data_IF_150636290852
#
_entry.id   IF_150636290852
#
_cell.length_a   1.000
_cell.length_b   1.000
_cell.length_c   1.000
_cell.angle_alpha   90.00
_cell.angle_beta   90.00
_cell.angle_gamma   90.00
#
_symmetry.space_group_name_H-M   'P 1'
#
loop_
_entity.id
_entity.type
_entity.pdbx_description
1 polymer ?
#
# COMPACT_ATOMS: atom_id res chain seq x y z
N UNK A 1 -21.27 11.94 28.01
CA UNK A 1 -21.76 12.31 26.57
C UNK A 1 -20.77 12.63 25.77
N UNK A 2 -20.55 12.25 25.06
CA UNK A 2 -19.26 12.29 23.40
C UNK A 2 -19.98 13.89 22.98
N UNK A 3 -19.42 14.60 22.20
CA UNK A 3 -20.19 15.63 21.69
C UNK A 3 -20.74 15.09 19.90
N UNK A 4 -20.60 13.54 20.32
CA UNK A 4 -20.87 13.10 18.56
C UNK A 4 -22.29 11.99 19.16
N UNK A 5 -22.64 11.56 20.08
CA UNK A 5 -23.71 11.36 20.75
C UNK A 5 -24.75 12.39 21.17
N UNK A 6 -24.76 13.56 21.65
CA UNK A 6 -25.55 14.85 21.59
C UNK A 6 -25.91 15.62 20.09
N UNK A 7 -24.87 15.38 19.24
CA UNK A 7 -25.57 15.96 18.24
C UNK A 7 -26.13 14.49 17.38
N UNK A 8 -26.06 13.32 17.80
CA UNK A 8 -26.92 12.31 16.68
C UNK A 8 -28.22 11.94 17.42
N UNK A 9 -28.22 12.83 19.06
CA UNK A 9 -29.77 12.60 19.37
C UNK A 9 -30.49 13.68 19.36
N UNK A 10 -29.80 14.97 18.99
CA UNK A 10 -30.58 16.23 18.12
C UNK A 10 -30.81 15.90 16.52
N UNK A 11 -30.52 14.78 15.87
CA UNK A 11 -30.40 14.82 14.43
C UNK A 11 -31.88 13.67 15.25
N UNK A 12 -32.02 12.56 16.01
CA UNK A 12 -33.01 12.00 15.94
C UNK A 12 -34.55 12.52 16.29
N UNK A 13 -34.25 13.83 17.06
CA UNK A 13 -35.35 14.67 17.10
C UNK A 13 -36.00 14.92 15.68
N UNK A 14 -35.13 15.90 14.99
CA UNK A 14 -35.53 16.24 14.09
C UNK A 14 -35.55 15.35 12.99
N UNK A 15 -35.03 14.42 13.10
CA UNK A 15 -35.97 12.91 12.08
C UNK A 15 -37.03 12.71 12.51
N UNK A 16 -37.40 12.55 13.86
CA UNK A 16 -38.75 12.49 14.45
C UNK A 16 -40.02 13.46 14.21
N UNK A 17 -39.44 14.89 13.68
CA UNK A 17 -40.34 15.78 13.53
C UNK A 17 -40.51 15.60 11.97
N UNK A 18 -39.24 15.62 11.65
CA UNK A 18 -39.40 15.17 9.56
C UNK A 18 -38.28 13.98 8.51
N UNK A 19 -39.27 12.90 9.15
CA UNK A 19 -38.36 11.49 8.42
C UNK A 19 -37.66 12.04 7.09
N UNK A 20 -37.84 12.60 6.32
CA UNK A 20 -37.36 12.46 5.05
C UNK A 20 -36.64 14.30 4.98
N UNK A 21 -35.58 14.81 5.76
CA UNK A 21 -35.11 15.81 6.18
C UNK A 21 -33.32 14.94 5.51
N UNK A 22 -33.30 15.52 4.56
CA UNK A 22 -32.20 15.32 3.55
C UNK A 22 -31.02 15.61 4.47
N UNK A 23 -30.74 16.97 4.80
CA UNK A 23 -29.40 17.21 5.51
C UNK A 23 -29.47 16.57 6.46
N UNK A 24 -30.47 16.53 7.50
CA UNK A 24 -30.39 15.29 9.00
C UNK A 24 -29.78 14.05 8.68
N UNK A 25 -30.60 13.86 7.74
CA UNK A 25 -30.02 12.04 7.20
C UNK A 25 -28.52 12.27 6.52
N UNK A 26 -28.29 13.08 5.84
CA UNK A 26 -26.28 13.46 5.83
C UNK A 26 -25.53 13.31 6.48
N UNK A 27 -25.49 14.25 7.76
CA UNK A 27 -25.01 14.42 8.83
C UNK A 27 -25.17 13.38 10.19
N UNK A 28 -26.39 12.52 10.55
CA UNK A 28 -26.82 11.23 10.71
C UNK A 28 -25.52 9.91 10.45
N UNK A 29 -25.56 9.91 8.81
CA UNK A 29 -24.68 8.99 8.24
C UNK A 29 -23.38 9.23 8.28
N UNK A 30 -23.11 10.79 8.40
CA UNK A 30 -21.32 10.99 9.04
C UNK A 30 -20.84 10.28 10.21
N UNK A 31 -22.06 10.78 11.12
CA UNK A 31 -22.09 10.76 12.22
C UNK A 31 -21.31 8.94 12.92
N UNK A 32 -22.09 8.52 12.31
CA UNK A 32 -22.18 7.55 12.44
C UNK A 32 -20.66 6.06 11.87
N UNK A 33 -20.45 6.86 10.52
CA UNK A 33 -19.22 6.71 10.13
C UNK A 33 -18.07 7.23 10.85
N UNK A 34 -17.96 8.25 11.67
CA UNK A 34 -16.99 8.95 12.31
C UNK A 34 -17.13 7.80 13.80
N UNK A 35 -17.98 7.02 14.38
CA UNK A 35 -18.19 6.53 15.40
C UNK A 35 -17.88 5.08 14.47
N UNK A 36 -17.51 4.95 13.44
CA UNK A 36 -16.83 3.17 12.92
C UNK A 36 -18.41 2.48 12.61
N UNK A 37 -19.80 3.21 12.92
CA UNK A 37 -21.11 2.04 12.90
C UNK A 37 -21.70 2.45 11.55
N UNK A 38 -20.41 1.30 10.43
CA UNK A 38 -20.68 1.42 9.06
C UNK A 38 -21.94 1.01 8.64
N UNK A 39 -23.14 0.23 9.01
CA UNK A 39 -24.06 -0.19 8.87
C UNK A 39 -25.23 0.81 8.92
N UNK A 40 -25.04 1.68 9.92
CA UNK A 40 -25.98 2.49 10.42
C UNK A 40 -25.86 3.80 9.59
N UNK A 41 -24.52 3.78 8.98
CA UNK A 41 -24.10 4.82 8.20
C UNK A 41 -24.24 4.71 6.62
N UNK A 42 -24.46 3.47 6.37
CA UNK A 42 -24.66 3.08 4.71
C UNK A 42 -26.53 3.15 4.99
N UNK A 43 -27.08 2.75 5.77
CA UNK A 43 -28.72 2.75 6.46
C UNK A 43 -29.28 3.95 5.87
N UNK A 44 -28.82 5.38 6.98
CA UNK A 44 -28.82 6.76 6.64
C UNK A 44 -29.06 7.49 5.19
N UNK A 45 -27.62 7.21 4.44
CA UNK A 45 -27.23 7.70 2.95
C UNK A 45 -28.07 6.95 2.15
N UNK A 46 -28.09 5.73 2.37
CA UNK A 46 -29.17 4.69 1.71
C UNK A 46 -30.76 5.70 1.52
N UNK A 47 -31.64 5.81 2.41
CA UNK A 47 -32.94 6.35 2.96
C UNK A 47 -32.80 7.87 2.02
N UNK A 48 -31.85 8.79 2.16
CA UNK A 48 -31.11 9.96 1.62
C UNK A 48 -31.42 9.81 0.11
N UNK A 49 -30.74 8.77 -0.18
CA UNK A 49 -31.00 8.65 -1.75
C UNK A 49 -32.10 8.13 -2.44
N UNK A 50 -33.09 7.09 -1.86
CA UNK A 50 -34.46 6.99 -1.98
C UNK A 50 -35.18 8.62 -2.12
N UNK A 51 -34.59 9.65 -1.10
CA UNK A 51 -35.20 10.97 -1.43
C UNK A 51 -34.54 11.79 -2.72
N UNK A 52 -32.88 11.89 -2.90
CA UNK A 52 -32.53 12.23 -3.69
C UNK A 52 -31.49 11.67 -4.38
N UNK A 53 -31.93 10.48 -5.29
CA UNK A 53 -31.01 8.93 -5.92
C UNK A 53 -29.35 10.05 -6.72
N UNK A 54 -29.50 11.54 -6.70
CA UNK A 54 -28.48 12.24 -7.56
C UNK A 54 -27.60 12.89 -6.34
N UNK A 55 -28.22 12.40 -5.18
CA UNK A 55 -27.52 13.12 -4.13
C UNK A 55 -25.56 12.70 -3.95
N UNK A 56 -24.67 13.50 -4.70
CA UNK A 56 -23.69 12.82 -5.27
C UNK A 56 -22.77 12.81 -3.58
N UNK A 57 -23.12 13.82 -3.18
CA UNK A 57 -22.13 13.97 -1.64
C UNK A 57 -22.69 12.37 -0.91
N UNK A 58 -23.67 12.14 -0.80
CA UNK A 58 -24.33 10.65 -0.32
C UNK A 58 -23.60 9.70 -1.03
N UNK A 59 -23.62 9.59 -2.04
CA UNK A 59 -23.08 8.48 -3.69
C UNK A 59 -21.61 8.87 -2.82
N UNK A 60 -20.94 9.38 -3.15
CA UNK A 60 -19.24 9.39 -2.60
C UNK A 60 -19.15 9.18 -0.81
N UNK A 61 -19.96 9.23 0.03
CA UNK A 61 -20.02 8.73 1.57
C UNK A 61 -20.08 7.14 1.17
N UNK A 62 -21.18 6.71 0.98
CA UNK A 62 -21.20 5.38 0.39
C UNK A 62 -19.93 4.56 -0.21
N UNK A 63 -19.74 5.05 -1.50
CA UNK A 63 -18.59 4.34 -2.39
C UNK A 63 -17.08 4.21 -1.31
N UNK A 64 -16.98 5.62 -0.38
CA UNK A 64 -16.05 5.65 0.63
C UNK A 64 -16.10 4.42 1.66
N UNK A 65 -17.36 4.43 1.96
CA UNK A 65 -17.49 3.39 2.86
C UNK A 65 -17.57 2.02 2.64
N UNK A 66 -18.52 1.58 1.50
CA UNK A 66 -18.05 0.27 0.87
C UNK A 66 -16.76 -0.03 0.38
N UNK A 67 -15.56 0.83 -0.16
CA UNK A 67 -14.14 0.59 0.04
C UNK A 67 -13.74 0.41 1.24
N UNK A 68 -13.93 1.40 1.96
CA UNK A 68 -13.03 1.14 3.77
C UNK A 68 -13.72 -0.61 4.44
N UNK A 69 -14.63 -1.49 3.61
CA UNK A 69 -15.42 -2.38 4.06
C UNK A 69 -14.89 -4.07 3.08
N UNK A 70 -13.84 -3.51 2.30
CA UNK A 70 -13.48 -4.24 1.06
C UNK A 70 -15.03 -4.78 0.02
N UNK A 71 -15.41 -4.11 0.06
CA UNK A 71 -16.63 -4.19 -0.67
C UNK A 71 -16.43 -3.32 -2.01
N UNK A 72 -15.46 -3.18 -2.79
CA UNK A 72 -15.17 -3.30 -4.00
C UNK A 72 -15.66 -2.25 -5.12
N UNK A 73 -16.96 -3.66 -5.70
CA UNK A 73 -17.72 -3.53 -6.46
C UNK A 73 -18.91 -2.71 -6.19
N UNK A 74 -19.19 -2.63 -5.31
CA UNK A 74 -20.34 -1.60 -4.27
C UNK A 74 -19.80 0.17 -4.29
N UNK A 75 -18.26 0.07 -3.99
CA UNK A 75 -17.73 1.04 -3.63
C UNK A 75 -17.48 1.68 -5.51
N UNK A 76 -17.18 1.21 -6.42
CA UNK A 76 -17.17 1.61 -8.07
C UNK A 76 -18.37 1.37 -8.40
N UNK A 77 -19.76 1.09 -8.24
CA UNK A 77 -20.96 1.81 -8.89
C UNK A 77 -21.46 2.82 -8.28
N UNK A 78 -21.08 3.06 -7.08
CA UNK A 78 -21.75 4.57 -6.17
C UNK A 78 -20.66 5.63 -6.84
N UNK A 79 -19.71 5.56 -6.95
CA UNK A 79 -18.08 6.36 -7.79
C UNK A 79 -18.49 6.48 -9.06
N UNK A 80 -19.13 5.58 -9.71
CA UNK A 80 -19.72 5.51 -11.17
C UNK A 80 -21.16 6.89 -11.22
N UNK A 81 -22.01 6.70 -10.48
CA UNK A 81 -23.08 7.30 -10.43
C UNK A 81 -22.94 8.87 -9.90
N UNK A 82 -21.62 8.61 -9.29
CA UNK A 82 -21.47 10.48 -8.97
C UNK A 82 -20.62 11.11 -10.52
N UNK A 83 -19.92 10.24 -11.03
CA UNK A 83 -18.97 10.18 -12.33
C UNK A 83 -20.20 10.66 -13.79
N UNK A 84 -21.33 10.43 -13.59
CA UNK A 84 -22.39 10.64 -14.72
C UNK A 84 -22.51 12.36 -14.32
N UNK A 85 -22.67 12.49 -13.31
CA UNK A 85 -22.99 14.39 -13.36
C UNK A 85 -21.68 14.58 -13.01
N UNK A 86 -19.92 14.81 -12.78
CA UNK A 86 -18.94 14.82 -12.61
C UNK A 86 -17.85 14.21 -13.36
N UNK A 87 -17.90 13.77 -15.28
CA UNK A 87 -17.00 13.21 -15.62
C UNK A 87 -15.28 13.39 -15.17
N UNK A 88 -15.31 14.63 -14.44
CA UNK A 88 -14.21 14.93 -14.06
C UNK A 88 -13.88 14.90 -12.69
N UNK A 89 -14.05 14.62 -11.65
CA UNK A 89 -14.03 14.91 -10.40
C UNK A 89 -12.86 13.83 -9.77
N UNK A 90 -11.70 14.51 -9.64
CA UNK A 90 -10.48 14.22 -9.19
C UNK A 90 -10.81 13.07 -7.98
N UNK A 91 -11.36 13.75 -7.13
CA UNK A 91 -11.16 12.59 -6.19
C UNK A 91 -11.88 11.66 -6.21
N UNK A 92 -12.86 11.15 -6.53
CA UNK A 92 -14.04 10.17 -7.06
C UNK A 92 -13.30 9.65 -7.94
N UNK A 93 -12.59 10.16 -9.10
CA UNK A 93 -11.72 9.18 -10.02
C UNK A 93 -10.56 8.42 -9.49
N UNK A 94 -9.89 9.19 -8.76
CA UNK A 94 -8.61 8.63 -7.29
C UNK A 94 -9.39 7.67 -6.84
N UNK A 95 -10.34 7.88 -6.15
CA UNK A 95 -11.32 6.70 -5.56
C UNK A 95 -11.68 5.33 -6.10
N UNK A 96 -12.28 5.82 -7.43
CA UNK A 96 -11.97 4.53 -8.18
C UNK A 96 -11.09 4.19 -8.79
N UNK A 97 -10.23 4.57 -9.18
CA UNK A 97 -8.41 3.79 -9.62
C UNK A 97 -7.85 2.65 -8.41
N UNK A 98 -8.06 3.75 -7.02
CA UNK A 98 -7.29 2.66 -5.86
C UNK A 98 -8.78 1.47 -5.60
N UNK A 99 -9.50 1.72 -5.93
CA UNK A 99 -11.10 0.36 -5.70
C UNK A 99 -10.81 -0.53 -6.66
N UNK A 100 -10.50 -0.32 -7.90
CA UNK A 100 -9.68 -1.20 -9.07
C UNK A 100 -8.28 -1.81 -8.51
N UNK A 101 -7.50 -1.54 -8.29
CA UNK A 101 -6.35 -1.48 -7.61
C UNK A 101 -6.36 -2.67 -6.77
N UNK A 102 -7.38 -2.30 -5.69
CA UNK A 102 -7.88 -3.81 -4.62
C UNK A 102 -8.69 -4.79 -5.21
N UNK A 103 -8.87 -4.67 -6.01
CA UNK A 103 -9.67 -6.08 -7.51
C UNK A 103 -8.90 -6.48 -7.91
N UNK A 104 -7.15 -6.12 -8.14
CA UNK A 104 -6.56 -6.28 -9.27
C UNK A 104 -7.05 -5.90 -10.69
N UNK A 105 -7.70 -4.93 -10.70
CA UNK A 105 -7.93 -4.66 -12.37
C UNK A 105 -7.35 -3.27 -12.73
N UNK A 106 -6.23 -3.56 -12.49
CA UNK A 106 -4.58 -2.69 -12.68
C UNK A 106 -4.53 -1.84 -13.98
N UNK A 107 -5.25 -2.29 -15.40
CA UNK A 107 -5.77 -1.28 -16.27
C UNK A 107 -7.02 -0.08 -16.25
N UNK A 108 -7.70 -0.81 -15.71
CA UNK A 108 -8.95 0.14 -14.97
C UNK A 108 -8.60 1.19 -14.19
N UNK A 109 -7.59 0.79 -13.03
CA UNK A 109 -7.19 1.65 -11.80
C UNK A 109 -6.19 2.44 -12.63
N UNK A 110 -5.15 2.14 -13.40
CA UNK A 110 -4.43 3.09 -14.39
C UNK A 110 -5.21 4.00 -15.51
N UNK A 111 -6.16 3.90 -16.07
CA UNK A 111 -6.89 4.53 -16.66
C UNK A 111 -7.62 5.87 -15.74
N UNK A 112 -8.49 5.24 -14.94
CA UNK A 112 -9.22 6.05 -13.41
C UNK A 112 -8.48 7.19 -13.15
N UNK A 113 -6.78 6.41 -13.17
CA UNK A 113 -6.13 7.91 -12.55
C UNK A 113 -5.49 8.11 -13.07
N UNK A 114 -5.40 8.09 -14.39
CA UNK A 114 -4.96 9.17 -15.37
C UNK A 114 -5.85 10.44 -15.58
N UNK A 115 -7.00 9.76 -15.18
CA UNK A 115 -8.27 11.02 -15.93
C UNK A 115 -8.55 11.76 -14.90
N UNK A 116 -8.04 11.60 -13.37
CA UNK A 116 -8.08 12.57 -12.34
C UNK A 116 -6.64 13.03 -12.13
N UNK A 117 -5.84 12.89 -13.23
CA UNK A 117 -4.79 13.84 -12.96
C UNK A 117 -5.24 15.45 -13.29
N UNK A 118 -4.77 16.21 -11.89
CA UNK A 118 -4.54 17.62 -11.88
C UNK A 118 -2.86 17.58 -11.88
N UNK A 119 -2.54 18.60 -12.69
CA UNK A 119 -0.90 18.72 -12.75
C UNK A 119 0.31 18.60 -11.56
N UNK A 120 -0.19 18.80 -10.63
CA UNK A 120 0.58 18.62 -8.95
C UNK A 120 0.22 17.75 -7.78
N UNK A 121 -0.51 16.31 -8.59
CA UNK A 121 -1.19 15.70 -7.79
C UNK A 121 -0.25 14.30 -7.24
N UNK A 122 0.93 14.73 -6.26
CA UNK A 122 2.07 13.52 -6.45
C UNK A 122 1.41 12.10 -5.97
N UNK A 123 0.31 12.18 -4.95
CA UNK A 123 -0.45 11.14 -4.79
C UNK A 123 -0.81 10.18 -5.94
N UNK A 124 -1.89 10.51 -7.18
CA UNK A 124 -2.39 10.44 -7.90
C UNK A 124 -1.11 9.76 -9.02
N UNK A 125 -0.07 10.63 -9.29
CA UNK A 125 1.06 9.77 -9.98
C UNK A 125 1.46 8.79 -9.32
N UNK A 126 1.48 8.81 -7.97
CA UNK A 126 2.12 7.33 -6.79
C UNK A 126 1.36 6.28 -7.21
N UNK A 127 -0.11 6.40 -7.12
CA UNK A 127 -1.10 5.51 -7.12
C UNK A 127 -0.69 4.75 -8.49
N UNK A 128 -1.16 5.65 -9.92
CA UNK A 128 -0.89 5.36 -10.87
C UNK A 128 0.03 4.76 -11.46
N UNK A 129 1.57 4.84 -10.69
CA UNK A 129 3.02 4.24 -10.91
C UNK A 129 2.55 2.50 -10.37
N UNK A 130 2.20 2.71 -9.43
CA UNK A 130 1.78 1.65 -8.48
C UNK A 130 1.06 0.41 -9.79
N UNK A 131 -0.04 1.27 -10.29
CA UNK A 131 -1.05 0.11 -10.66
C UNK A 131 -0.09 0.00 -12.43
N UNK A 132 0.62 0.57 -12.72
CA UNK A 132 1.70 0.46 -13.98
C UNK A 132 2.55 -0.47 -13.49
N UNK A 133 3.09 -0.39 -12.39
CA UNK A 133 4.10 -1.78 -11.50
C UNK A 133 3.45 -2.68 -12.01
N UNK A 134 2.38 -2.80 -11.12
CA UNK A 134 1.84 -4.61 -10.84
C UNK A 134 1.42 -4.90 -12.91
N UNK A 135 0.84 -3.96 -13.66
CA UNK A 135 0.87 -4.47 -14.71
C UNK A 135 2.53 -4.76 -15.26
N UNK A 136 3.42 -4.49 -15.07
CA UNK A 136 4.63 -5.46 -15.69
C UNK A 136 5.09 -4.33 -16.26
N UNK A 137 4.67 -3.02 -16.68
CA UNK A 137 5.00 -1.28 -17.24
C UNK A 137 5.92 -0.68 -16.47
N UNK A 138 7.36 -1.46 -15.89
CA UNK A 138 8.02 -0.36 -15.41
C UNK A 138 8.29 0.62 -15.32
N UNK A 139 9.23 0.79 -16.59
CA UNK A 139 9.10 2.19 -17.75
C UNK A 139 8.03 3.20 -17.24
N UNK A 140 6.61 2.97 -17.77
CA UNK A 140 5.60 3.97 -17.48
C UNK A 140 5.62 4.27 -16.25
N UNK A 141 5.76 3.21 -15.14
CA UNK A 141 5.62 3.83 -13.44
C UNK A 141 6.74 4.47 -13.27
N UNK A 142 7.95 4.26 -13.92
CA UNK A 142 8.89 5.32 -13.34
C UNK A 142 8.68 6.58 -13.57
N UNK A 143 8.20 6.95 -14.55
CA UNK A 143 7.66 8.08 -15.23
C UNK A 143 6.40 8.64 -14.26
N UNK A 144 5.67 8.15 -14.03
CA UNK A 144 4.86 8.07 -12.57
C UNK A 144 5.49 8.52 -11.64
N UNK A 145 6.08 7.97 -10.98
CA UNK A 145 7.12 8.04 -9.58
C UNK A 145 8.09 9.24 -10.08
N UNK A 146 8.75 9.65 -10.78
CA UNK A 146 9.32 10.70 -11.09
C UNK A 146 8.47 12.03 -11.24
N UNK A 147 7.14 12.29 -11.48
CA UNK A 147 6.55 12.81 -11.70
C UNK A 147 5.77 13.20 -10.09
N UNK A 148 5.67 11.91 -9.67
CA UNK A 148 5.41 12.25 -8.15
C UNK A 148 6.31 12.90 -7.43
N UNK A 149 7.16 12.77 -7.60
CA UNK A 149 8.62 13.29 -6.77
C UNK A 149 9.11 14.35 -6.85
N UNK A 150 8.83 15.20 -8.59
CA UNK A 150 8.96 16.62 -8.75
C UNK A 150 7.95 17.55 -8.34
N UNK A 151 6.68 17.29 -7.69
CA UNK A 151 5.47 17.45 -7.10
C UNK A 151 6.12 17.54 -5.44
N UNK A 152 6.57 16.22 -4.87
CA UNK A 152 6.88 16.14 -3.64
C UNK A 152 7.79 15.21 -3.41
N UNK A 153 9.55 16.16 -3.40
CA UNK A 153 10.50 15.71 -2.93
C UNK A 153 11.06 14.63 -2.07
N UNK A 154 10.11 15.04 -1.00
CA UNK A 154 9.85 13.87 0.65
C UNK A 154 9.49 13.24 0.66
N UNK A 155 8.47 12.72 -0.41
CA UNK A 155 7.28 11.47 -0.15
C UNK A 155 8.42 10.22 -0.78
N UNK A 156 8.90 9.69 1.08
CA UNK A 156 9.75 9.02 0.98
C UNK A 156 8.97 6.98 0.57
N UNK A 157 7.43 7.41 0.46
CA UNK A 157 6.82 6.00 -0.22
C UNK A 157 6.75 5.93 -1.30
N UNK A 158 6.92 7.35 -2.68
CA UNK A 158 7.10 7.23 -4.00
C UNK A 158 8.67 6.84 -4.21
N UNK A 159 9.65 7.07 -3.80
CA UNK A 159 10.83 6.67 -3.52
C UNK A 159 11.04 5.41 -3.40
N UNK A 160 10.59 4.49 -2.48
CA UNK A 160 10.85 3.21 -2.29
C UNK A 160 10.02 2.30 -3.25
N UNK A 161 8.86 3.14 -4.32
CA UNK A 161 8.26 2.49 -5.46
C UNK A 161 8.92 2.38 -6.61
N UNK A 162 9.13 3.99 -6.49
CA UNK A 162 10.77 3.81 -7.81
C UNK A 162 11.59 3.53 -7.79
N UNK A 163 12.43 2.68 -6.80
CA UNK A 163 13.70 2.18 -5.98
C UNK A 163 13.15 0.76 -6.59
N UNK A 164 11.94 -0.08 -6.36
CA UNK A 164 11.56 -0.97 -6.93
C UNK A 164 11.30 -1.54 -8.20
N UNK A 165 10.39 -0.57 -8.89
CA UNK A 165 10.42 -0.43 -10.55
C UNK A 165 11.82 -0.07 -10.88
N UNK A 166 12.56 0.76 -11.07
CA UNK A 166 14.13 0.66 -11.07
C UNK A 166 14.87 -0.42 -11.53
N UNK A 167 14.54 -0.97 -9.74
CA UNK A 167 15.43 -2.36 -9.47
C UNK A 167 15.04 -3.66 -10.75
N UNK A 168 13.63 -3.74 -10.83
CA UNK A 168 13.13 -4.44 -12.02
C UNK A 168 13.10 -4.36 -13.05
N UNK A 169 13.76 -3.25 -13.71
CA UNK A 169 14.52 -2.86 -14.69
C UNK A 169 16.22 -3.16 -15.19
N UNK A 170 16.89 -3.20 -14.13
CA UNK A 170 17.84 -3.78 -13.86
C UNK A 170 18.60 -2.13 -13.88
N UNK A 171 18.14 -1.02 -13.47
CA UNK A 171 18.95 -0.08 -12.97
C UNK A 171 19.21 0.10 -11.55
N UNK A 172 20.25 -0.79 -11.36
CA UNK A 172 21.08 -0.91 -10.13
C UNK A 172 21.24 0.61 -9.16
N UNK A 173 22.26 1.05 -9.89
CA UNK A 173 22.87 2.38 -9.33
C UNK A 173 21.04 3.90 -9.08
N UNK A 174 20.64 3.76 -9.86
CA UNK A 174 19.59 4.50 -9.74
C UNK A 174 18.73 3.47 -8.87
N UNK A 175 18.37 2.44 -8.42
CA UNK A 175 17.43 2.17 -7.22
C UNK A 175 17.81 2.03 -6.04
N UNK A 176 19.14 2.14 -6.05
CA UNK A 176 20.37 2.46 -5.16
C UNK A 176 20.26 3.61 -4.06
N UNK A 177 19.87 4.71 -5.14
CA UNK A 177 19.76 6.15 -4.88
C UNK A 177 18.69 6.21 -4.44
N UNK A 178 17.59 5.70 -5.18
CA UNK A 178 16.08 5.91 -4.84
C UNK A 178 15.76 5.08 -2.97
N UNK A 179 16.04 3.61 -3.01
CA UNK A 179 16.04 3.49 -1.71
C UNK A 179 17.13 4.46 -0.50
N UNK A 180 18.05 4.64 -0.70
CA UNK A 180 19.20 5.68 -0.25
C UNK A 180 18.16 6.88 0.69
N UNK A 181 17.27 7.64 -0.65
CA UNK A 181 16.87 8.46 -0.16
C UNK A 181 15.36 8.29 0.50
N UNK A 182 15.17 6.93 0.15
CA UNK A 182 13.62 6.70 0.68
C UNK A 182 13.70 6.35 2.60
N UNK A 183 15.23 5.91 2.86
CA UNK A 183 15.34 5.52 4.04
C UNK A 183 15.84 6.89 5.29
N UNK A 184 16.39 7.65 4.12
CA UNK A 184 16.88 9.05 4.78
C UNK A 184 15.88 10.01 5.07
N UNK A 185 14.70 9.37 4.55
CA UNK A 185 13.55 10.63 4.42
C UNK A 185 12.45 9.76 5.35
N UNK A 186 12.40 8.36 5.65
CA UNK A 186 11.96 7.48 6.58
C UNK A 186 12.80 6.35 6.78
N UNK A 187 13.52 7.00 8.12
CA UNK A 187 14.49 5.46 8.36
C UNK A 187 13.88 4.75 9.40
N UNK A 188 12.31 4.49 9.38
CA UNK A 188 11.72 3.32 9.98
C UNK A 188 11.24 2.40 9.25
N UNK A 189 11.27 2.53 7.52
CA UNK A 189 10.69 1.79 6.68
C UNK A 189 12.13 0.51 6.61
N UNK A 190 11.76 -0.80 7.28
CA UNK A 190 12.15 -1.89 7.59
C UNK A 190 12.52 -2.13 6.07
N UNK A 191 11.40 -2.08 4.93
CA UNK A 191 11.40 -2.61 3.43
C UNK A 191 12.50 -1.93 2.57
N UNK A 192 12.23 -0.78 3.06
CA UNK A 192 13.46 0.14 2.26
C UNK A 192 14.84 0.10 2.68
N UNK A 193 15.10 -0.13 3.88
CA UNK A 193 16.46 -0.85 4.16
C UNK A 193 16.47 -2.45 3.47
N UNK A 194 15.96 -3.39 3.83
CA UNK A 194 15.87 -4.49 3.24
C UNK A 194 16.27 -4.32 1.74
N UNK A 195 15.67 -3.80 1.02
CA UNK A 195 15.55 -3.39 -0.61
C UNK A 195 17.23 -2.93 -1.02
N UNK A 196 17.48 -1.99 -0.51
CA UNK A 196 18.85 -1.32 -0.06
C UNK A 196 19.82 -2.42 -0.47
N UNK A 197 19.75 -2.93 0.84
CA UNK A 197 20.56 -4.15 0.96
C UNK A 197 20.66 -5.35 -0.01
N UNK A 198 19.76 -5.73 -0.57
CA UNK A 198 19.21 -6.24 -1.81
C UNK A 198 19.65 -6.08 -3.17
N UNK A 199 19.76 -4.59 -3.25
CA UNK A 199 20.58 -3.64 -4.04
C UNK A 199 22.02 -3.53 -4.49
N UNK A 200 22.55 -2.92 -3.05
CA UNK A 200 23.88 -3.34 -2.94
C UNK A 200 24.54 -5.09 -3.30
N UNK A 201 24.00 -6.05 -2.61
CA UNK A 201 24.30 -6.92 -2.79
C UNK A 201 24.97 -7.20 -4.02
N UNK A 202 23.50 -7.00 -5.00
CA UNK A 202 23.97 -7.24 -6.20
C UNK A 202 24.81 -5.94 -7.45
N UNK A 203 24.94 -5.26 -6.60
CA UNK A 203 26.10 -4.43 -6.86
C UNK A 203 27.91 -5.11 -6.87
N UNK A 204 27.81 -5.99 -5.45
CA UNK A 204 28.78 -6.54 -5.05
C UNK A 204 29.02 -5.37 -4.20
N UNK A 205 28.09 -5.11 -2.90
CA UNK A 205 28.69 -4.04 -1.97
C UNK A 205 28.30 -4.77 -0.63
N UNK A 206 29.06 -6.00 -0.43
CA UNK A 206 28.28 -7.11 0.55
C UNK A 206 28.59 -6.48 1.92
N UNK A 207 29.61 -5.90 2.30
CA UNK A 207 29.49 -5.06 3.38
C UNK A 207 28.27 -4.68 3.87
N UNK A 208 28.26 -3.30 2.96
CA UNK A 208 26.86 -2.64 3.29
C UNK A 208 25.80 -3.45 2.81
N UNK A 209 25.72 -3.97 2.06
CA UNK A 209 24.50 -4.63 2.04
C UNK A 209 24.25 -5.33 3.65
N UNK A 210 24.86 -6.13 4.36
CA UNK A 210 24.88 -6.13 5.94
C UNK A 210 24.45 -5.09 6.42
N UNK A 211 24.77 -3.97 6.65
CA UNK A 211 24.61 -2.96 7.23
C UNK A 211 23.01 -2.81 7.15
N UNK A 212 22.38 -2.72 5.87
CA UNK A 212 21.25 -2.71 5.64
C UNK A 212 20.29 -3.35 6.32
N UNK A 213 20.52 -5.00 6.38
CA UNK A 213 19.59 -5.70 7.12
C UNK A 213 19.91 -5.59 8.30
N UNK A 214 20.93 -5.45 9.28
CA UNK A 214 20.94 -4.98 10.07
C UNK A 214 19.77 -3.91 10.56
N UNK A 215 20.25 -2.70 10.06
CA UNK A 215 18.82 -2.10 10.59
C UNK A 215 17.38 -2.38 10.21
N UNK A 216 17.48 -3.32 9.04
CA UNK A 216 15.71 -3.56 8.81
C UNK A 216 15.69 -4.66 9.98
N UNK A 217 16.59 -5.70 10.60
CA UNK A 217 16.36 -5.75 11.99
C UNK A 217 16.20 -5.68 13.19
N UNK A 218 16.67 -4.57 12.85
CA UNK A 218 16.59 -3.82 14.24
C UNK A 218 14.94 -3.07 14.19
N UNK A 219 14.84 -3.06 13.59
CA UNK A 219 13.58 -2.05 13.64
C UNK A 219 12.28 -3.62 13.42
N UNK A 220 12.41 -4.51 12.88
CA UNK A 220 11.71 -5.69 13.24
C UNK A 220 12.61 -7.22 13.46
N UNK A 221 13.10 -7.58 14.54
CA UNK A 221 13.76 -8.87 14.54
C UNK A 221 13.56 -10.22 14.34
N UNK A 222 11.76 -9.90 13.90
CA UNK A 222 11.40 -11.34 13.15
C UNK A 222 11.34 -10.93 11.79
N UNK A 223 12.02 -10.26 11.26
CA UNK A 223 11.42 -10.34 9.93
C UNK A 223 12.26 -11.46 8.81
N UNK A 224 11.53 -12.30 8.83
CA UNK A 224 12.57 -13.36 7.69
C UNK A 224 13.26 -12.99 6.53
N UNK A 225 12.42 -12.21 5.75
CA UNK A 225 13.64 -11.97 4.64
C UNK A 225 14.59 -10.90 4.76
N UNK A 226 14.28 -10.43 6.02
CA UNK A 226 16.32 -9.21 6.36
C UNK A 226 17.26 -10.90 6.36
N UNK A 227 17.13 -11.82 7.89
CA UNK A 227 17.60 -13.04 7.81
C UNK A 227 17.79 -13.72 6.68
N UNK A 228 16.85 -14.14 5.80
CA UNK A 228 17.48 -14.79 4.45
C UNK A 228 18.39 -13.87 3.89
N UNK A 229 18.37 -12.87 3.58
CA UNK A 229 18.84 -11.96 2.89
C UNK A 229 20.33 -11.96 3.46
N UNK A 230 20.02 -11.45 4.87
CA UNK A 230 21.62 -11.33 5.42
C UNK A 230 22.90 -12.92 5.32
N UNK A 231 21.93 -13.75 5.45
CA UNK A 231 22.47 -15.12 5.60
C UNK A 231 23.23 -15.34 3.59
N UNK A 232 22.60 -14.73 2.89
CA UNK A 232 23.38 -15.03 1.13
C UNK A 232 24.24 -13.96 1.17
N UNK A 233 24.21 -12.74 1.99
CA UNK A 233 25.29 -11.97 2.09
C UNK A 233 26.28 -12.46 2.54
N UNK A 234 26.46 -12.95 3.92
CA UNK A 234 27.32 -13.59 4.70
C UNK A 234 27.84 -14.84 3.81
N UNK A 235 27.46 -15.79 2.85
CA UNK A 235 27.80 -16.85 2.16
C UNK A 235 28.56 -16.21 1.18
N UNK A 236 28.57 -15.27 0.41
CA UNK A 236 29.14 -14.61 -0.78
C UNK A 236 30.22 -13.93 -0.12
N UNK A 237 30.21 -13.74 1.14
CA UNK A 237 31.49 -13.12 2.02
C UNK A 237 32.38 -14.23 2.33
N UNK A 238 31.84 -15.49 2.24
CA UNK A 238 32.94 -16.45 2.37
C UNK A 238 32.41 -16.75 4.22
N UNK A 239 31.63 -16.53 5.01
CA UNK A 239 31.50 -16.21 6.03
C UNK A 239 30.23 -17.05 6.36
N UNK A 240 30.51 -18.68 6.12
CA UNK A 240 29.33 -19.94 5.98
C UNK A 240 28.31 -20.27 7.35
N UNK A 241 29.22 -20.20 8.85
CA UNK A 241 29.03 -20.07 9.92
C UNK A 241 27.68 -19.02 10.14
N UNK A 242 28.16 -17.44 10.18
CA UNK A 242 27.00 -16.95 10.14
C UNK A 242 26.18 -16.73 9.21
N UNK A 243 26.32 -17.07 8.20
CA UNK A 243 25.20 -17.77 7.13
C UNK A 243 24.13 -18.30 7.47
N UNK A 244 24.59 -19.85 8.09
CA UNK A 244 24.38 -20.46 8.52
C UNK A 244 23.14 -19.90 9.85
N UNK A 245 23.90 -19.65 10.54
CA UNK A 245 22.77 -18.78 11.88
C UNK A 245 22.01 -17.89 11.28
N UNK A 246 21.91 -16.70 10.32
CA UNK A 246 21.14 -16.21 9.63
C UNK A 246 20.03 -16.80 9.15
N UNK A 247 20.35 -17.58 8.00
CA UNK A 247 19.08 -19.12 7.28
C UNK A 247 18.41 -19.78 8.45
N UNK A 248 18.94 -19.74 9.73
CA UNK A 248 18.16 -20.78 10.36
C UNK A 248 17.36 -19.76 11.14
N UNK A 249 17.77 -18.91 11.41
CA UNK A 249 16.58 -17.59 12.26
C UNK A 249 15.98 -16.74 11.51
N UNK A 250 16.16 -17.10 10.29
CA UNK A 250 14.76 -16.95 8.99
C UNK A 250 13.98 -17.57 9.17
N UNK A 251 13.70 -19.04 9.26
CA UNK A 251 12.75 -20.06 9.23
C UNK A 251 12.21 -20.44 10.88
N UNK A 252 12.49 -19.32 11.90
CA UNK A 252 11.89 -19.86 13.40
C UNK A 252 10.82 -18.40 13.10
N UNK A 253 11.09 -17.67 11.93
CA UNK A 253 10.27 -16.58 11.77
C UNK A 253 9.21 -16.67 10.63
N UNK A 254 7.99 -17.16 10.69
CA UNK A 254 7.12 -17.33 9.58
C UNK A 254 6.35 -15.93 9.46
N UNK A 255 6.51 -14.94 8.39
CA UNK A 255 5.92 -13.92 8.11
C UNK A 255 4.10 -13.99 8.23
N UNK A 256 3.73 -12.75 9.00
CA UNK A 256 2.40 -13.09 8.63
C UNK A 256 1.29 -12.56 7.40
N UNK A 257 0.23 -13.53 7.41
CA UNK A 257 -0.42 -13.45 5.52
C UNK A 257 -0.53 -12.10 5.39
N UNK A 258 -0.50 -10.84 5.91
CA UNK A 258 -0.58 -9.82 5.31
C UNK A 258 0.83 -9.02 4.63
N UNK A 259 1.76 -9.86 4.77
CA UNK A 259 3.33 -8.68 4.66
C UNK A 259 3.63 -9.75 2.97
N UNK A 260 3.22 -10.57 2.66
CA UNK A 260 3.60 -11.61 1.82
C UNK A 260 2.31 -12.86 1.55
N UNK A 261 2.40 -13.28 0.32
CA UNK A 261 1.56 -13.87 -0.30
C UNK A 261 2.37 -15.22 0.19
N UNK A 262 1.38 -16.18 0.69
CA UNK A 262 1.78 -17.65 1.18
C UNK A 262 3.00 -18.31 -0.01
N UNK A 263 2.38 -18.06 -1.40
CA UNK A 263 3.19 -19.02 -2.05
C UNK A 263 4.78 -17.86 -1.85
N UNK A 264 4.93 -16.71 -1.66
CA UNK A 264 6.25 -16.34 -1.55
C UNK A 264 6.85 -16.63 -0.51
N UNK A 265 6.21 -16.84 0.62
CA UNK A 265 7.21 -17.83 1.92
C UNK A 265 7.43 -19.13 1.60
N UNK A 266 6.66 -20.00 1.27
CA UNK A 266 6.73 -21.15 1.01
C UNK A 266 8.18 -21.59 0.11
N UNK A 267 8.21 -20.60 -0.94
CA UNK A 267 9.73 -20.41 -1.81
C UNK A 267 10.53 -19.55 -0.94
N UNK A 268 10.84 -18.70 -0.02
CA UNK A 268 11.99 -18.72 0.51
C UNK A 268 12.17 -19.07 1.59
N UNK A 269 11.42 -20.24 2.13
CA UNK A 269 11.39 -21.43 3.40
C UNK A 269 12.27 -22.31 2.69
N UNK A 270 11.97 -22.76 1.25
CA UNK A 270 12.60 -23.86 0.51
C UNK A 270 13.52 -23.18 -0.16
N UNK A 271 13.84 -22.32 -0.37
CA UNK A 271 15.25 -21.77 -0.89
C UNK A 271 16.17 -21.59 0.57
N UNK A 272 15.67 -20.76 1.70
CA UNK A 272 16.30 -21.38 2.83
C UNK A 272 17.22 -22.70 3.14
N UNK A 273 16.18 -23.48 3.34
CA UNK A 273 16.66 -25.04 3.33
C UNK A 273 17.64 -26.01 2.87
N UNK A 274 17.64 -25.16 1.81
CA UNK A 274 18.44 -25.84 0.23
C UNK A 274 19.76 -25.19 0.55
N UNK A 275 20.11 -23.69 1.27
CA UNK A 275 21.15 -22.68 1.56
C UNK A 275 21.64 -23.96 2.56
N UNK A 276 20.97 -23.72 4.08
CA UNK A 276 21.26 -24.86 5.28
C UNK A 276 21.97 -26.12 4.59
N UNK A 277 21.33 -27.01 3.87
CA UNK A 277 21.47 -27.67 3.50
C UNK A 277 23.20 -27.97 2.70
N UNK A 278 22.92 -27.14 1.94
CA UNK A 278 24.50 -26.71 1.30
C UNK A 278 25.88 -26.29 2.03
N UNK A 279 25.49 -25.71 3.17
CA UNK A 279 26.35 -24.85 3.86
C UNK A 279 26.79 -26.20 4.83
N UNK A 280 25.91 -26.73 5.70
CA UNK A 280 26.10 -27.94 6.32
C UNK A 280 27.32 -28.87 6.09
N UNK A 281 27.35 -29.73 4.27
CA UNK A 281 28.06 -29.73 3.65
C UNK A 281 29.51 -29.45 3.69
N UNK A 282 29.59 -28.25 3.58
CA UNK A 282 30.66 -26.86 3.40
C UNK A 282 31.64 -27.15 4.30
N UNK A 283 30.56 -26.99 5.74
CA UNK A 283 31.43 -27.12 6.95
C UNK A 283 31.46 -28.27 7.91
N UNK A 284 31.08 -29.85 7.46
CA UNK A 284 31.59 -30.78 7.77
C UNK A 284 30.27 -30.86 8.52
N UNK A 285 29.15 -31.18 8.82
CA UNK A 285 28.06 -30.96 9.86
C UNK A 285 26.94 -31.62 9.47
#
# INVERSE_FOLDING_TARGET
>A
MNKLEKALEALQISLSENSNNISSLFVEGLIYREQGNFSESISSFKRLLELDSNNRDALYQLGKIYHQKGRYREALESFDKVLEFRPRDNEVLRAKGISHDELNEYKEASEALKKSINVDDEIVFNDRGVALSRLGYNHKAIDSYRRALASNPKYSVCWFNLGKALFRVGDLKDALVAFQTSTEINPNNRSAWNNRGVTLRQLNRLEESLDCYERALALKKEYAWAWHNKGYALELLDRPREALESYATALEHKPDSSEHGGAEWEKLKKDTEDAISRLKKIIGE
#
